data_IF_220384692681
#
_entry.id   IF_220384692681
#
_cell.length_a   1.000
_cell.length_b   1.000
_cell.length_c   1.000
_cell.angle_alpha   90.00
_cell.angle_beta   90.00
_cell.angle_gamma   90.00
#
_symmetry.space_group_name_H-M   'P 1'
#
loop_
_entity.id
_entity.type
_entity.pdbx_description
1 polymer ?
#
# COMPACT_ATOMS: atom_id res chain seq x y z
N UNK A 1 -19.41 21.78 -14.53
CA UNK A 1 -18.72 20.96 -13.72
C UNK A 1 -18.02 19.87 -14.82
N UNK A 2 -16.60 19.97 -14.97
CA UNK A 2 -16.17 19.52 -16.47
C UNK A 2 -15.71 18.38 -15.85
N UNK A 3 -16.52 16.59 -16.04
CA UNK A 3 -15.84 15.65 -15.92
C UNK A 3 -14.31 14.87 -16.54
N UNK A 4 -13.55 15.58 -16.30
CA UNK A 4 -11.93 15.23 -17.01
C UNK A 4 -11.95 14.41 -16.11
N UNK A 5 -12.10 12.65 -17.19
CA UNK A 5 -11.60 11.96 -16.07
C UNK A 5 -9.34 12.40 -16.16
N UNK A 6 -9.61 12.25 -14.37
CA UNK A 6 -7.95 12.72 -14.33
C UNK A 6 -7.50 11.49 -14.34
N UNK A 7 -6.56 11.12 -15.28
CA UNK A 7 -6.20 9.97 -15.58
C UNK A 7 -5.07 9.37 -14.22
N UNK A 8 -5.27 8.64 -13.91
CA UNK A 8 -4.34 8.22 -12.67
C UNK A 8 -3.15 8.06 -12.82
N UNK A 9 -2.10 8.44 -12.09
CA UNK A 9 -0.45 8.46 -11.61
C UNK A 9 -0.22 6.69 -11.15
N UNK A 10 0.08 5.85 -12.20
CA UNK A 10 0.52 4.94 -11.15
C UNK A 10 2.38 4.66 -11.07
N UNK A 11 2.65 4.56 -9.89
CA UNK A 11 4.15 4.54 -9.08
C UNK A 11 4.32 3.44 -9.80
N UNK A 12 5.34 2.40 -10.13
CA UNK A 12 6.11 1.90 -10.94
C UNK A 12 7.34 1.11 -10.16
N UNK A 13 7.52 1.76 -8.83
CA UNK A 13 8.12 0.73 -8.04
C UNK A 13 7.60 1.24 -6.32
N UNK A 14 7.71 0.15 -5.47
CA UNK A 14 6.86 0.09 -4.42
C UNK A 14 7.33 0.69 -3.23
N UNK A 15 5.76 1.84 -2.51
CA UNK A 15 5.95 2.53 -1.87
C UNK A 15 6.99 2.70 -0.57
N UNK A 16 6.76 1.36 -0.16
CA UNK A 16 7.87 1.00 1.47
C UNK A 16 9.28 1.09 0.88
N UNK A 17 9.66 -0.01 -0.15
CA UNK A 17 10.68 -0.11 -0.09
C UNK A 17 11.74 -0.10 -1.62
N UNK A 18 10.54 0.60 -2.33
CA UNK A 18 11.55 1.05 -3.50
C UNK A 18 12.06 0.23 -4.73
N UNK A 19 11.54 -1.19 -4.63
CA UNK A 19 11.83 -2.39 -5.46
C UNK A 19 10.45 -2.31 -7.07
N UNK A 20 11.26 -2.17 -7.98
CA UNK A 20 10.76 -2.08 -9.23
C UNK A 20 9.76 -3.15 -9.50
N UNK A 21 8.45 -2.67 -9.78
CA UNK A 21 7.19 -3.32 -10.19
C UNK A 21 7.49 -4.42 -11.07
N UNK A 22 6.98 -5.84 -10.90
CA UNK A 22 7.04 -6.95 -11.74
C UNK A 22 5.39 -7.27 -12.24
N UNK A 23 6.08 -7.81 -13.37
CA UNK A 23 4.52 -8.11 -14.20
C UNK A 23 3.64 -9.34 -13.13
N UNK A 24 4.27 -10.30 -12.26
CA UNK A 24 3.76 -10.87 -11.22
C UNK A 24 2.87 -10.11 -9.88
N UNK A 25 3.21 -9.09 -9.66
CA UNK A 25 2.93 -7.66 -9.11
C UNK A 25 1.66 -7.50 -9.27
N UNK A 26 1.67 -6.73 -10.83
CA UNK A 26 0.70 -6.67 -11.05
C UNK A 26 -0.79 -7.39 -11.21
N UNK A 27 -0.82 -8.38 -11.29
CA UNK A 27 -2.30 -9.50 -10.75
C UNK A 27 -2.19 -9.44 -9.27
N UNK A 28 -1.44 -10.08 -8.95
CA UNK A 28 -1.51 -10.46 -7.37
C UNK A 28 -1.65 -9.46 -6.26
N UNK A 29 -1.75 -8.29 -6.82
CA UNK A 29 -1.45 -6.90 -5.67
C UNK A 29 -2.38 -6.30 -6.23
N UNK A 30 -2.99 -6.09 -6.99
CA UNK A 30 -3.68 -4.81 -6.91
C UNK A 30 -4.89 -4.61 -6.26
N UNK A 31 -5.50 -5.31 -5.81
CA UNK A 31 -6.41 -5.20 -4.11
C UNK A 31 -6.00 -4.33 -3.17
N UNK A 32 -4.10 -3.96 -3.10
CA UNK A 32 -3.84 -3.73 -2.04
C UNK A 32 -3.54 -2.32 -2.67
N UNK A 33 -3.36 -1.54 -3.70
CA UNK A 33 -3.17 -0.58 -4.41
C UNK A 33 -3.43 0.75 -3.32
N UNK A 34 -2.90 1.62 -2.75
CA UNK A 34 -3.51 3.27 -2.09
C UNK A 34 -3.57 4.10 -3.32
N UNK A 35 -4.26 4.76 -3.11
CA UNK A 35 -5.31 6.08 -4.19
C UNK A 35 -4.96 7.24 -2.98
N UNK A 36 -4.51 7.75 -3.78
CA UNK A 36 -4.00 9.64 -3.06
C UNK A 36 -3.61 10.74 -3.98
N UNK A 37 -4.85 11.92 -4.04
CA UNK A 37 -4.52 12.80 -5.31
C UNK A 37 -4.19 12.44 -6.64
N UNK A 38 -4.75 11.61 -7.13
CA UNK A 38 -4.99 11.13 -8.26
C UNK A 38 -3.39 10.17 -9.06
N UNK A 39 -3.11 9.78 -7.54
CA UNK A 39 -1.69 8.61 -7.25
C UNK A 39 -2.04 7.70 -7.06
N UNK A 40 -1.79 6.20 -8.09
CA UNK A 40 -1.82 5.06 -7.25
C UNK A 40 -0.69 3.96 -6.98
N UNK A 41 -0.54 4.42 -5.83
CA UNK A 41 0.56 3.60 -5.27
C UNK A 41 0.55 2.30 -4.86
N UNK A 42 1.36 1.56 -5.32
CA UNK A 42 1.68 -0.27 -4.53
C UNK A 42 3.14 -0.61 -3.59
N UNK A 43 2.40 -1.82 -3.03
CA UNK A 43 3.39 -2.92 -1.92
C UNK A 43 3.48 -3.79 -2.92
N UNK A 44 5.01 -3.74 -3.16
CA UNK A 44 5.18 -5.78 -3.12
C UNK A 44 4.48 -6.49 -2.19
N UNK A 45 4.91 -7.68 -3.13
CA UNK A 45 4.33 -9.20 -1.69
C UNK A 45 4.83 -9.33 -0.22
N UNK A 46 6.40 -8.73 -0.14
CA UNK A 46 6.62 -9.13 0.83
C UNK A 46 6.25 -7.61 2.08
N UNK A 47 6.18 -6.47 1.39
CA UNK A 47 5.64 -5.19 2.01
C UNK A 47 4.19 -5.18 2.26
N UNK A 48 3.41 -5.60 1.38
CA UNK A 48 1.59 -6.35 1.67
C UNK A 48 1.71 -7.12 2.74
N UNK A 49 2.77 -8.36 3.17
CA UNK A 49 2.40 -9.14 4.17
C UNK A 49 2.53 -8.33 5.63
N UNK A 50 3.98 -7.77 5.12
CA UNK A 50 4.42 -6.99 6.40
C UNK A 50 3.46 -5.79 7.16
N UNK A 51 2.42 -4.78 5.94
CA UNK A 51 1.37 -3.81 6.74
C UNK A 51 0.02 -4.57 6.25
N UNK A 52 -0.43 -5.95 6.14
CA UNK A 52 -1.44 -6.37 6.11
C UNK A 52 -2.48 -6.07 7.24
N UNK A 53 -2.06 -5.89 8.58
CA UNK A 53 -2.97 -5.64 9.27
C UNK A 53 -4.04 -4.04 9.11
N UNK A 54 -2.83 -3.41 8.61
CA UNK A 54 -3.07 -1.86 8.41
C UNK A 54 -4.09 -1.37 7.13
N UNK A 55 -3.26 -2.12 6.06
CA UNK A 55 -4.30 -2.44 4.69
C UNK A 55 -5.88 -3.27 5.18
N UNK A 56 -6.28 -4.12 5.71
CA UNK A 56 -7.09 -4.67 6.38
C UNK A 56 -8.12 -3.80 7.22
N UNK A 57 -7.47 -3.10 7.68
CA UNK A 57 -8.69 -2.99 8.96
C UNK A 57 -8.35 -0.94 9.35
N UNK A 58 -7.43 -0.31 8.54
CA UNK A 58 -7.55 1.12 8.29
C UNK A 58 -6.61 1.27 9.70
N UNK A 59 -6.30 0.41 10.23
CA UNK A 59 -5.73 0.91 11.81
C UNK A 59 -4.05 0.80 11.74
N UNK A 60 -3.42 1.55 12.27
CA UNK A 60 -2.05 1.95 12.46
C UNK A 60 -1.46 0.55 13.52
N UNK A 61 -0.76 0.05 12.55
CA UNK A 61 -0.02 -1.37 13.97
C UNK A 61 0.43 -0.23 14.93
N UNK A 62 -0.10 -0.88 16.37
CA UNK A 62 0.63 0.26 17.56
C UNK A 62 1.16 -0.73 18.06
N UNK A 63 2.49 -0.41 18.22
CA UNK A 63 3.46 -1.51 19.39
C UNK A 63 2.53 -2.12 20.48
N UNK A 64 2.67 -3.25 20.70
CA UNK A 64 2.42 -4.31 22.11
C UNK A 64 3.07 -3.52 22.84
N UNK A 65 2.41 -2.35 23.85
CA UNK A 65 2.62 -1.94 25.03
C UNK A 65 3.07 -3.05 25.98
N UNK A 66 4.39 -3.47 26.09
CA UNK A 66 4.85 -4.65 26.76
C UNK A 66 4.47 -4.48 28.53
N UNK A 67 3.91 -5.52 29.23
CA UNK A 67 3.54 -5.64 30.27
C UNK A 67 4.38 -5.13 31.68
N UNK A 68 4.06 -3.45 32.00
CA UNK A 68 4.90 -3.01 32.83
C UNK A 68 5.23 -3.89 34.05
N UNK A 69 6.40 -4.70 34.42
CA UNK A 69 6.68 -5.39 35.29
C UNK A 69 6.81 -4.99 36.87
N UNK A 70 5.71 -5.85 37.45
CA UNK A 70 5.53 -5.49 39.10
C UNK A 70 6.39 -5.32 39.71
#
# INVERSE_FOLDING_TARGET
MDGTPVTARTLHSCTACACPRTAADVRGLAWSSHHVDGVVGWLCGPCTRAHLFEIETGQPVRPASLPRSA
#
